data_IF_117319827912
#
_entry.id   IF_117319827912
#
_cell.length_a   1.000
_cell.length_b   1.000
_cell.length_c   1.000
_cell.angle_alpha   90.00
_cell.angle_beta   90.00
_cell.angle_gamma   90.00
#
_symmetry.space_group_name_H-M   'P 1'
#
loop_
_entity.id
_entity.type
_entity.pdbx_description
1 polymer ?
#
# COMPACT_ATOMS: atom_id res chain seq x y z
N UNK A 1 -11.70 51.75 57.82
CA UNK A 1 -10.27 50.37 57.17
C UNK A 1 -10.73 49.82 56.35
N UNK A 2 -10.02 49.64 55.22
CA UNK A 2 -8.28 50.36 54.84
C UNK A 2 -8.05 49.82 53.35
N UNK A 3 -7.90 50.60 52.45
CA UNK A 3 -7.94 50.06 51.05
C UNK A 3 -6.86 49.00 50.49
N UNK A 4 -7.55 48.12 49.61
CA UNK A 4 -6.31 47.16 48.98
C UNK A 4 -6.11 47.79 47.70
N UNK A 5 -5.23 47.71 47.45
CA UNK A 5 -4.29 48.69 46.34
C UNK A 5 -3.22 47.99 45.68
N UNK A 6 -2.67 47.89 44.90
CA UNK A 6 -1.35 48.23 44.27
C UNK A 6 -0.67 46.92 44.18
N UNK A 7 -0.27 46.29 43.04
CA UNK A 7 0.44 45.30 41.97
C UNK A 7 1.68 45.94 42.19
N UNK A 8 3.04 45.13 42.73
CA UNK A 8 4.06 45.44 41.40
C UNK A 8 5.48 44.28 42.11
N UNK A 9 5.46 43.34 40.79
CA UNK A 9 6.83 42.94 40.18
C UNK A 9 7.90 42.66 41.16
N UNK A 10 8.38 41.87 41.00
CA UNK A 10 9.84 41.81 40.92
C UNK A 10 10.40 40.37 40.97
N UNK A 11 11.24 39.97 39.81
CA UNK A 11 12.59 38.80 39.48
C UNK A 11 12.59 37.42 39.46
N UNK A 12 12.09 36.86 38.22
CA UNK A 12 12.47 35.50 38.16
C UNK A 12 14.16 35.34 37.76
N UNK A 13 14.96 34.45 37.64
CA UNK A 13 16.33 34.46 37.27
C UNK A 13 15.83 32.91 36.12
N UNK A 14 16.94 33.57 35.07
CA UNK A 14 17.14 32.48 34.57
C UNK A 14 18.65 31.94 34.27
N UNK A 15 18.70 30.48 35.25
CA UNK A 15 19.76 29.40 35.19
C UNK A 15 19.82 28.19 34.68
N UNK A 16 18.69 27.76 34.33
CA UNK A 16 18.06 26.07 34.13
C UNK A 16 18.08 26.32 32.63
N UNK A 17 18.17 27.20 31.42
CA UNK A 17 18.27 26.93 30.29
C UNK A 17 19.45 26.32 29.73
N UNK A 18 20.58 26.55 30.13
CA UNK A 18 21.71 26.30 29.40
C UNK A 18 22.35 24.87 29.83
N UNK A 19 21.38 23.54 30.86
CA UNK A 19 21.96 22.82 31.14
C UNK A 19 21.21 21.25 30.56
N UNK A 20 20.04 22.05 29.96
CA UNK A 20 18.96 20.87 29.07
C UNK A 20 19.55 20.80 27.72
N UNK A 21 20.53 22.05 27.09
CA UNK A 21 20.43 21.99 25.78
C UNK A 21 21.55 20.79 24.90
N UNK A 22 22.79 20.99 26.36
CA UNK A 22 23.87 20.00 26.38
C UNK A 22 23.51 18.76 26.83
N UNK A 23 22.51 18.13 27.35
CA UNK A 23 22.24 16.72 27.82
C UNK A 23 21.25 16.25 26.69
N UNK A 24 20.23 17.07 25.82
CA UNK A 24 19.99 16.31 24.60
C UNK A 24 20.86 16.47 23.68
N UNK A 25 21.57 17.01 23.49
CA UNK A 25 22.74 16.71 22.36
C UNK A 25 23.78 15.91 22.19
N UNK A 26 24.15 15.38 23.65
CA UNK A 26 25.00 14.49 23.90
C UNK A 26 24.13 13.41 23.79
N UNK A 27 22.81 13.26 24.00
CA UNK A 27 22.03 11.75 23.67
C UNK A 27 21.56 11.57 22.48
N UNK A 28 21.37 12.83 21.45
CA UNK A 28 21.16 12.31 20.11
C UNK A 28 22.35 12.09 19.40
N UNK A 29 24.04 12.20 19.85
CA UNK A 29 25.43 11.78 19.57
C UNK A 29 25.38 10.60 20.10
N UNK A 30 24.88 9.47 20.96
CA UNK A 30 25.14 8.54 21.12
C UNK A 30 24.45 6.83 20.40
N UNK A 31 23.39 7.73 19.40
CA UNK A 31 22.33 6.65 18.97
C UNK A 31 22.74 6.08 17.67
N UNK A 32 23.89 6.77 17.53
CA UNK A 32 24.96 6.49 16.22
C UNK A 32 25.93 5.71 15.91
N UNK A 33 26.01 4.61 16.89
CA UNK A 33 26.95 3.26 16.50
C UNK A 33 25.77 2.44 15.80
N UNK A 34 25.91 2.67 14.73
CA UNK A 34 25.53 1.82 13.31
C UNK A 34 25.08 0.48 13.63
N UNK A 35 23.18 0.21 13.53
CA UNK A 35 23.37 -0.98 12.60
C UNK A 35 23.76 -1.11 11.65
N UNK A 36 25.00 -1.61 11.64
CA UNK A 36 25.24 -2.79 10.21
C UNK A 36 24.53 -3.95 9.92
N UNK A 37 23.60 -3.39 9.27
CA UNK A 37 22.76 -4.68 8.69
C UNK A 37 23.87 -5.38 8.48
N UNK A 38 23.73 -6.74 8.64
CA UNK A 38 24.63 -7.79 8.76
C UNK A 38 24.20 -8.00 7.14
N UNK A 39 24.71 -8.07 5.70
CA UNK A 39 24.35 -8.51 4.65
C UNK A 39 24.14 -9.75 4.48
N UNK A 40 22.90 -10.33 5.29
CA UNK A 40 22.24 -11.55 5.45
C UNK A 40 21.83 -11.85 3.74
N UNK A 41 22.30 -12.86 3.28
CA UNK A 41 22.24 -13.51 2.26
C UNK A 41 20.55 -13.76 2.10
N UNK A 42 19.94 -13.04 1.73
CA UNK A 42 18.16 -13.07 1.24
C UNK A 42 18.16 -14.59 0.59
N UNK A 43 17.75 -15.38 1.20
CA UNK A 43 17.17 -16.73 0.51
C UNK A 43 15.80 -16.63 -0.17
N UNK A 44 15.41 -17.20 -0.81
CA UNK A 44 14.17 -16.99 -1.54
C UNK A 44 13.00 -17.10 -0.78
N UNK A 45 13.35 -18.56 0.36
CA UNK A 45 11.73 -18.52 1.33
C UNK A 45 11.57 -17.14 1.99
N UNK A 46 13.16 -16.78 2.66
CA UNK A 46 12.84 -14.97 3.55
C UNK A 46 12.21 -14.22 2.26
N UNK A 47 12.65 -14.19 1.28
CA UNK A 47 11.88 -13.07 0.51
C UNK A 47 10.52 -13.40 0.11
N UNK A 48 10.09 -14.69 0.18
CA UNK A 48 8.99 -14.89 0.26
C UNK A 48 8.08 -14.83 1.35
N UNK A 49 8.69 -14.64 2.58
CA UNK A 49 7.74 -14.65 3.76
C UNK A 49 8.01 -13.21 4.41
N UNK A 50 8.94 -12.28 4.16
CA UNK A 50 8.58 -11.33 4.00
C UNK A 50 7.62 -10.34 3.20
N UNK A 51 7.58 -10.72 1.61
CA UNK A 51 6.45 -10.26 0.79
C UNK A 51 5.26 -10.67 1.15
N UNK A 52 5.14 -11.83 2.16
CA UNK A 52 3.82 -12.08 3.04
C UNK A 52 3.22 -11.40 3.65
N UNK A 53 4.11 -11.20 4.71
CA UNK A 53 3.75 -10.38 5.99
C UNK A 53 3.80 -8.92 5.91
N UNK A 54 4.51 -7.99 4.44
CA UNK A 54 4.34 -6.25 4.46
C UNK A 54 3.75 -5.98 3.30
N UNK A 55 3.12 -7.04 2.23
CA UNK A 55 2.69 -7.03 1.07
C UNK A 55 1.72 -5.90 1.42
N UNK A 56 1.04 -4.52 1.02
CA UNK A 56 0.14 -3.92 1.08
C UNK A 56 -1.40 -4.63 0.17
N UNK A 57 -1.28 -5.00 -0.90
CA UNK A 57 -2.04 -5.36 -1.33
C UNK A 57 -3.07 -6.73 -1.02
N UNK A 58 -1.85 -7.95 -0.30
CA UNK A 58 -2.64 -8.75 0.58
C UNK A 58 -2.99 -8.07 1.73
N UNK A 59 -2.45 -7.11 2.26
CA UNK A 59 -3.58 -6.49 3.61
C UNK A 59 -4.85 -6.35 2.98
N UNK A 60 -4.74 -5.18 1.67
CA UNK A 60 -6.13 -5.19 1.27
C UNK A 60 -7.05 -5.99 1.24
N UNK A 61 -6.35 -7.11 0.53
CA UNK A 61 -7.35 -8.59 -0.23
C UNK A 61 -8.21 -9.27 0.92
N UNK A 62 -7.01 -9.18 2.25
CA UNK A 62 -7.57 -9.76 3.62
C UNK A 62 -9.12 -9.06 3.84
N UNK A 63 -9.04 -7.76 3.75
CA UNK A 63 -10.30 -6.85 4.14
C UNK A 63 -11.60 -6.83 3.74
N UNK A 64 -11.61 -7.70 1.97
CA UNK A 64 -12.14 -8.36 1.39
C UNK A 64 -13.03 -9.30 2.10
N UNK A 65 -12.43 -10.45 2.96
CA UNK A 65 -13.01 -11.00 3.73
C UNK A 65 -13.89 -11.02 4.69
N UNK A 66 -13.22 -9.73 5.33
CA UNK A 66 -14.20 -9.25 6.40
C UNK A 66 -15.42 -8.32 6.32
N UNK A 67 -15.63 -8.11 5.14
CA UNK A 67 -16.19 -7.51 3.92
C UNK A 67 -17.36 -8.17 3.90
N UNK A 68 -16.86 -9.65 3.10
CA UNK A 68 -17.51 -10.48 2.71
C UNK A 68 -18.80 -11.40 4.00
N UNK A 69 -17.37 -11.46 5.52
CA UNK A 69 -18.42 -11.76 6.80
C UNK A 69 -19.27 -10.88 7.07
N UNK A 70 -19.04 -9.59 6.92
CA UNK A 70 -20.42 -8.93 7.42
C UNK A 70 -21.73 -8.90 6.16
N UNK A 71 -21.66 -8.88 5.07
CA UNK A 71 -22.62 -9.08 4.09
C UNK A 71 -23.43 -10.42 4.47
N UNK A 72 -22.44 -11.29 4.82
CA UNK A 72 -23.44 -12.86 5.27
C UNK A 72 -23.94 -12.38 6.48
N UNK A 73 -23.94 -11.62 7.74
CA UNK A 73 -24.35 -11.31 8.93
C UNK A 73 -25.50 -10.68 7.80
N UNK A 74 -25.75 -9.05 7.56
CA UNK A 74 -26.89 -8.46 7.13
C UNK A 74 -27.10 -9.81 5.92
N UNK A 75 -27.14 -10.52 5.35
CA UNK A 75 -27.80 -11.65 4.97
C UNK A 75 -29.03 -12.27 5.87
N UNK A 76 -28.45 -12.58 6.77
CA UNK A 76 -29.17 -13.00 8.05
C UNK A 76 -29.95 -12.12 8.43
N UNK A 77 -30.25 -10.66 8.39
CA UNK A 77 -31.01 -9.84 9.20
C UNK A 77 -32.38 -10.08 8.40
N UNK A 78 -33.31 -9.69 9.39
CA UNK A 78 -34.73 -9.33 8.93
C UNK A 78 -35.12 -8.48 8.60
N UNK A 79 -35.42 -7.94 7.51
CA UNK A 79 -36.23 -6.52 7.08
C UNK A 79 -36.65 -6.12 8.34
N UNK A 80 -35.81 -4.35 8.55
CA UNK A 80 -36.26 -3.76 9.21
C UNK A 80 -38.03 -3.03 9.19
N UNK A 81 -38.75 -3.06 10.13
CA UNK A 81 -40.03 -2.18 10.17
C UNK A 81 -40.15 -1.03 9.36
N UNK A 82 -40.52 -0.65 8.56
CA UNK A 82 -40.35 1.40 8.08
C UNK A 82 -41.69 1.79 9.10
N UNK A 83 -41.27 2.87 9.74
CA UNK A 83 -42.36 3.94 10.43
C UNK A 83 -42.15 5.49 9.48
N UNK A 84 -43.47 5.87 8.78
CA UNK A 84 -43.51 6.74 8.35
C UNK A 84 -44.66 7.58 8.84
N UNK A 85 -44.29 8.91 9.24
CA UNK A 85 -45.66 9.90 9.55
C UNK A 85 -45.36 10.94 8.38
N UNK A 86 -46.74 10.85 8.13
CA UNK A 86 -47.18 12.10 6.70
C UNK A 86 -48.20 13.12 7.50
N UNK A 87 -48.46 14.05 6.90
CA UNK A 87 -48.87 15.23 7.14
C UNK A 87 -49.79 15.70 5.74
N UNK A 88 -50.97 16.02 5.68
CA UNK A 88 -51.35 16.04 4.46
C UNK A 88 -52.36 17.51 4.65
N UNK A 89 -52.75 18.35 3.19
CA UNK A 89 -53.63 19.37 3.78
C UNK A 89 -53.20 20.25 4.65
N UNK A 90 -51.69 20.57 4.52
CA UNK A 90 -51.12 21.82 5.70
C UNK A 90 -51.61 23.59 5.27
N UNK A 91 -51.85 23.79 5.99
CA UNK A 91 -52.68 25.09 5.45
C UNK A 91 -51.38 25.95 6.39
N UNK A 92 -50.08 26.03 5.25
CA UNK A 92 -49.70 26.94 5.82
C UNK A 92 -49.74 28.52 5.73
N UNK A 93 -50.50 28.87 5.26
CA UNK A 93 -51.31 30.24 5.33
C UNK A 93 -52.40 30.76 6.12
N UNK A 94 -52.82 29.85 6.80
CA UNK A 94 -53.92 30.31 7.74
C UNK A 94 -55.35 30.50 7.51
N UNK A 95 -55.62 30.05 5.95
CA UNK A 95 -56.32 30.58 4.88
C UNK A 95 -57.78 29.75 5.42
N UNK A 96 -57.78 28.93 6.27
CA UNK A 96 -58.63 27.79 6.26
C UNK A 96 -58.83 27.06 5.51
N UNK A 97 -59.91 26.10 5.86
CA UNK A 97 -60.62 25.14 4.99
C UNK A 97 -62.30 25.96 4.42
N UNK A 98 -62.63 26.20 2.97
CA UNK A 98 -63.89 27.44 2.58
C UNK A 98 -63.84 26.13 1.07
N UNK A 99 -65.25 26.77 0.45
CA UNK A 99 -65.87 26.36 -0.91
C UNK A 99 -64.71 26.81 -1.94
N UNK A 100 -64.22 28.18 -1.59
CA UNK A 100 -62.86 28.96 -2.17
C UNK A 100 -61.46 27.47 -2.32
N UNK A 101 -61.59 27.39 -0.91
CA UNK A 101 -59.81 26.96 -0.67
C UNK A 101 -60.63 25.36 -0.56
N UNK A 102 -60.47 24.19 -1.52
CA UNK A 102 -61.04 22.77 -1.49
C UNK A 102 -59.88 22.28 -1.08
N UNK A 103 -58.80 22.60 -0.36
CA UNK A 103 -57.77 21.74 -0.07
C UNK A 103 -57.69 20.56 1.02
N UNK A 104 -59.16 20.44 1.86
CA UNK A 104 -58.95 19.41 2.72
C UNK A 104 -58.75 19.92 3.84
N UNK A 105 -59.59 19.37 5.22
CA UNK A 105 -58.94 19.50 6.24
C UNK A 105 -57.35 18.92 6.89
N UNK A 106 -56.55 19.58 7.68
CA UNK A 106 -55.54 18.94 8.03
C UNK A 106 -55.47 17.80 8.33
N UNK A 107 -54.93 16.76 7.97
CA UNK A 107 -54.39 15.24 7.98
C UNK A 107 -53.36 15.09 8.52
N UNK A 108 -52.83 13.91 9.85
CA UNK A 108 -51.97 13.37 10.48
C UNK A 108 -52.09 12.08 9.99
N UNK A 109 -51.04 11.10 9.65
CA UNK A 109 -50.92 9.94 9.28
C UNK A 109 -49.69 9.10 9.68
N UNK A 110 -50.02 7.73 10.71
CA UNK A 110 -48.52 6.81 11.24
C UNK A 110 -49.01 5.78 10.13
N UNK A 111 -47.88 5.77 9.58
CA UNK A 111 -47.92 4.18 8.51
C UNK A 111 -46.66 3.26 9.33
N UNK A 112 -47.13 2.24 9.41
CA UNK A 112 -45.93 0.79 9.85
C UNK A 112 -46.06 0.17 8.76
N UNK A 113 -44.96 0.11 7.67
CA UNK A 113 -44.54 -1.32 6.75
C UNK A 113 -44.17 -2.48 7.00
N UNK A 114 -44.46 -3.87 7.52
CA UNK A 114 -43.45 -4.66 7.47
C UNK A 114 -43.67 -5.24 6.92
N UNK A 115 -42.33 -5.76 6.34
CA UNK A 115 -41.97 -6.86 5.36
C UNK A 115 -41.82 -8.29 5.53
N UNK A 116 -42.91 -8.83 5.31
CA UNK A 116 -43.08 -10.64 5.49
C UNK A 116 -42.40 -11.32 4.19
N UNK A 117 -41.23 -11.78 4.80
CA UNK A 117 -40.41 -12.51 3.22
C UNK A 117 -41.09 -13.96 3.25
N UNK A 118 -41.31 -14.48 2.38
CA UNK A 118 -42.14 -15.54 1.79
C UNK A 118 -40.82 -16.52 0.93
N UNK A 119 -41.54 -17.85 0.62
CA UNK A 119 -40.72 -18.90 0.20
C UNK A 119 -39.23 -19.57 0.38
N UNK A 120 -38.97 -19.29 1.64
CA UNK A 120 -37.41 -19.26 2.13
C UNK A 120 -36.50 -18.70 1.39
N UNK A 121 -36.87 -17.20 1.08
CA UNK A 121 -36.08 -16.40 0.60
C UNK A 121 -34.60 -15.63 1.32
N UNK A 122 -34.82 -16.00 2.77
CA UNK A 122 -34.08 -15.03 3.41
C UNK A 122 -32.77 -16.27 3.34
N UNK A 123 -32.97 -17.70 3.38
CA UNK A 123 -32.22 -19.18 3.54
C UNK A 123 -31.34 -18.97 2.97
N UNK A 124 -32.34 -18.65 1.22
CA UNK A 124 -31.53 -18.92 -0.36
C UNK A 124 -30.57 -17.05 -0.25
N UNK A 125 -31.02 -16.29 0.29
CA UNK A 125 -30.25 -15.15 0.61
C UNK A 125 -28.99 -15.00 1.15
N UNK A 126 -28.59 -16.27 2.32
CA UNK A 126 -27.87 -16.69 3.27
C UNK A 126 -26.91 -17.33 2.62
N UNK A 127 -27.53 -18.47 1.84
CA UNK A 127 -26.79 -19.25 0.79
C UNK A 127 -25.88 -18.50 0.14
N UNK A 128 -26.33 -17.84 -0.80
CA UNK A 128 -25.65 -17.10 -1.89
C UNK A 128 -24.60 -16.19 -1.09
N UNK A 129 -24.73 -15.46 -0.21
CA UNK A 129 -23.84 -14.62 1.11
C UNK A 129 -22.68 -15.72 1.29
N UNK A 130 -22.88 -16.55 1.50
CA UNK A 130 -22.00 -17.60 2.45
C UNK A 130 -21.02 -18.15 0.91
N UNK A 131 -21.56 -18.49 0.16
CA UNK A 131 -21.17 -19.00 -1.17
C UNK A 131 -19.99 -17.90 -1.85
N UNK A 132 -20.88 -16.66 -1.69
CA UNK A 132 -19.76 -15.68 -1.97
C UNK A 132 -18.33 -15.12 -1.12
N UNK A 133 -18.85 -15.17 0.09
CA UNK A 133 -17.50 -15.67 0.92
C UNK A 133 -16.31 -16.60 1.00
N UNK A 134 -17.23 -17.67 0.38
CA UNK A 134 -16.30 -18.83 0.08
C UNK A 134 -15.25 -18.76 -1.47
N UNK A 135 -15.95 -17.84 -2.05
CA UNK A 135 -15.19 -17.32 -3.23
C UNK A 135 -14.06 -16.61 -2.94
N UNK A 136 -14.58 -15.47 -1.88
CA UNK A 136 -13.26 -14.22 -1.53
C UNK A 136 -12.63 -15.20 -0.80
N UNK A 137 -12.57 -16.03 -0.20
CA UNK A 137 -11.60 -16.49 0.64
C UNK A 137 -10.36 -17.25 -0.29
N UNK A 138 -11.28 -17.56 -1.54
CA UNK A 138 -10.52 -18.46 -2.64
C UNK A 138 -9.37 -17.54 -3.18
N UNK A 139 -9.82 -16.45 -3.56
CA UNK A 139 -9.61 -15.43 -4.19
C UNK A 139 -8.30 -14.62 -3.46
N UNK A 140 -8.39 -14.66 -1.54
CA UNK A 140 -7.68 -14.12 -1.38
C UNK A 140 -6.41 -15.58 -1.18
N UNK A 141 -6.52 -16.56 -1.33
CA UNK A 141 -6.04 -18.07 -1.29
C UNK A 141 -5.11 -17.61 -2.77
N UNK A 142 -5.56 -17.10 -3.81
CA UNK A 142 -5.22 -17.02 -4.99
C UNK A 142 -4.06 -16.31 -4.56
N UNK A 143 -4.41 -14.79 -4.27
CA UNK A 143 -3.72 -13.65 -4.25
C UNK A 143 -2.21 -13.80 -3.44
N UNK A 144 -2.38 -15.01 -2.93
CA UNK A 144 -1.50 -15.68 -1.99
C UNK A 144 -0.31 -15.85 -2.67
N UNK A 145 -0.42 -16.95 -3.61
CA UNK A 145 -0.14 -17.99 -4.94
C UNK A 145 0.50 -17.21 -5.72
N UNK A 146 0.04 -15.93 -6.25
CA UNK A 146 0.10 -14.62 -7.09
C UNK A 146 1.50 -14.27 -6.54
N UNK A 147 1.30 -13.65 -5.11
CA UNK A 147 2.85 -12.78 -4.72
C UNK A 147 3.76 -14.05 -4.11
N UNK A 148 3.90 -14.99 -4.21
CA UNK A 148 4.64 -16.25 -3.78
C UNK A 148 5.23 -16.78 -5.29
N UNK A 149 4.55 -16.52 -5.93
CA UNK A 149 4.84 -16.67 -7.91
C UNK A 149 5.78 -15.64 -7.78
N UNK A 150 5.41 -14.31 -7.85
CA UNK A 150 6.11 -13.47 -8.05
C UNK A 150 7.51 -13.05 -7.86
N UNK A 151 7.26 -13.24 -6.28
CA UNK A 151 9.03 -13.34 -5.58
C UNK A 151 9.73 -14.50 -6.26
N UNK A 152 9.30 -15.65 -6.48
CA UNK A 152 10.07 -16.37 -6.71
C UNK A 152 10.83 -16.04 -8.89
N UNK A 153 9.57 -15.93 -9.76
CA UNK A 153 10.51 -15.21 -10.92
C UNK A 153 11.47 -14.03 -10.68
N UNK A 154 11.42 -12.79 -9.61
CA UNK A 154 12.21 -12.13 -9.65
C UNK A 154 13.57 -12.31 -8.97
N UNK A 155 13.12 -13.59 -8.01
CA UNK A 155 14.38 -14.58 -7.84
C UNK A 155 15.29 -15.10 -8.98
N UNK A 156 14.51 -15.34 -9.42
CA UNK A 156 15.05 -16.03 -10.92
C UNK A 156 15.47 -15.07 -12.19
N UNK A 157 14.88 -13.67 -12.16
CA UNK A 157 15.30 -13.32 -12.50
C UNK A 157 16.53 -11.88 -12.73
N UNK A 158 16.52 -12.00 -11.19
CA UNK A 158 17.88 -11.73 -10.39
C UNK A 158 19.35 -12.89 -10.76
N UNK A 159 18.72 -13.90 -10.30
CA UNK A 159 20.03 -14.61 -11.11
C UNK A 159 20.64 -15.14 -12.53
N UNK A 160 19.44 -14.77 -13.39
CA UNK A 160 19.84 -14.74 -14.74
C UNK A 160 20.63 -13.45 -14.92
N UNK A 161 20.18 -12.24 -14.61
CA UNK A 161 20.92 -10.85 -14.72
C UNK A 161 21.94 -11.06 -14.27
N UNK A 162 22.53 -11.34 -12.91
CA UNK A 162 23.60 -12.09 -12.32
C UNK A 162 24.48 -13.33 -13.41
N UNK A 163 24.22 -14.01 -13.81
CA UNK A 163 24.78 -14.90 -15.25
C UNK A 163 24.98 -14.26 -16.52
N UNK A 164 24.08 -13.46 -16.76
CA UNK A 164 24.37 -12.19 -18.00
C UNK A 164 25.43 -11.38 -17.45
N UNK A 165 25.83 -11.10 -16.80
CA UNK A 165 26.45 -9.64 -16.08
C UNK A 165 27.94 -10.80 -15.83
N UNK A 166 28.09 -11.88 -15.49
CA UNK A 166 29.04 -12.64 -15.24
C UNK A 166 29.69 -12.64 -16.52
N UNK A 167 28.83 -13.28 -17.97
CA UNK A 167 29.20 -13.43 -18.97
C UNK A 167 29.46 -12.41 -19.62
N UNK A 168 29.47 -11.29 -20.01
CA UNK A 168 29.34 -10.36 -20.48
C UNK A 168 30.89 -9.44 -20.02
N UNK A 169 31.07 -9.68 -18.24
CA UNK A 169 32.72 -9.55 -18.02
C UNK A 169 33.05 -9.95 -18.42
N UNK A 170 33.46 -11.37 -18.89
CA UNK A 170 34.25 -12.43 -18.94
C UNK A 170 34.41 -11.90 -20.95
N UNK A 171 33.39 -11.58 -21.50
CA UNK A 171 33.58 -11.73 -22.76
C UNK A 171 34.35 -10.04 -22.85
N UNK A 172 34.02 -8.55 -22.21
CA UNK A 172 34.70 -8.07 -22.22
C UNK A 172 36.71 -8.21 -21.86
N UNK A 173 36.53 -9.04 -20.75
CA UNK A 173 38.40 -9.47 -20.93
C UNK A 173 39.27 -10.30 -21.64
N UNK A 174 38.59 -10.73 -22.55
CA UNK A 174 38.81 -11.92 -23.46
C UNK A 174 39.09 -10.59 -24.81
N UNK A 175 38.04 -9.53 -24.68
CA UNK A 175 37.99 -8.79 -25.97
C UNK A 175 38.98 -7.65 -25.85
N UNK A 176 39.36 -7.11 -24.35
CA UNK A 176 40.17 -6.62 -23.95
C UNK A 176 41.63 -7.46 -24.30
N UNK A 177 41.78 -8.17 -24.09
CA UNK A 177 42.89 -9.17 -24.11
C UNK A 177 43.49 -9.41 -25.38
N UNK A 178 42.61 -9.14 -26.17
CA UNK A 178 42.99 -9.48 -27.78
C UNK A 178 43.10 -8.27 -28.03
N UNK A 179 42.76 -6.65 -27.65
CA UNK A 179 43.26 -5.37 -28.23
C UNK A 179 44.55 -5.38 -27.58
N UNK A 180 45.23 -5.84 -26.23
CA UNK A 180 46.47 -6.05 -26.15
C UNK A 180 47.32 -6.70 -26.53
N UNK A 181 47.30 -8.35 -26.98
CA UNK A 181 47.81 -8.90 -27.94
C UNK A 181 48.51 -8.26 -29.42
N UNK A 182 47.16 -7.38 -29.78
CA UNK A 182 47.00 -7.05 -31.76
C UNK A 182 47.72 -5.87 -31.54
N UNK A 183 48.10 -4.84 -29.78
CA UNK A 183 49.00 -3.57 -30.14
C UNK A 183 50.42 -4.22 -29.91
N UNK A 184 50.61 -4.96 -29.03
CA UNK A 184 51.76 -6.21 -29.09
C UNK A 184 51.98 -6.32 -30.46
N UNK A 185 51.18 -6.61 -31.71
CA UNK A 185 52.00 -7.53 -32.42
C UNK A 185 51.84 -6.59 -33.95
N UNK A 186 51.27 -5.29 -33.53
CA UNK A 186 51.57 -3.63 -34.23
C UNK A 186 52.73 -3.60 -34.06
N UNK A 187 53.30 -3.02 -32.84
CA UNK A 187 54.36 -2.22 -32.34
C UNK A 187 55.72 -3.52 -32.95
N UNK A 188 55.02 -4.91 -33.04
CA UNK A 188 56.31 -5.62 -33.43
C UNK A 188 56.16 -5.62 -35.37
N UNK A 189 55.28 -5.24 -35.97
CA UNK A 189 55.24 -5.00 -37.20
C UNK A 189 54.13 -6.02 -37.96
N UNK A 190 53.74 -7.00 -37.05
CA UNK A 190 53.50 -8.28 -37.64
C UNK A 190 51.51 -7.97 -38.27
N UNK A 191 50.76 -6.76 -37.87
CA UNK A 191 49.62 -6.52 -38.37
C UNK A 191 49.55 -5.33 -38.56
N UNK A 192 48.98 -4.82 -39.94
CA UNK A 192 47.81 -3.31 -40.23
C UNK A 192 47.49 -2.64 -38.54
N UNK A 193 47.20 -1.14 -38.88
CA UNK A 193 46.65 -0.79 -38.21
C UNK A 193 45.26 -0.89 -38.19
N UNK A 194 44.56 -1.23 -39.20
CA UNK A 194 43.04 -1.08 -39.17
C UNK A 194 42.56 -2.87 -38.14
N UNK A 195 43.45 -3.80 -37.89
CA UNK A 195 43.31 -4.98 -37.51
C UNK A 195 43.22 -4.33 -35.86
N UNK A 196 43.82 -3.92 -35.50
CA UNK A 196 44.26 -2.93 -33.60
C UNK A 196 42.55 -2.26 -33.19
N UNK A 197 42.49 -1.30 -34.97
CA UNK A 197 41.41 -0.48 -34.70
C UNK A 197 39.97 -1.40 -34.80
N UNK A 198 39.98 -2.57 -35.48
CA UNK A 198 38.45 -3.71 -35.22
C UNK A 198 38.56 -4.22 -33.98
N UNK A 199 40.27 -4.24 -33.50
CA UNK A 199 39.85 -4.73 -32.18
C UNK A 199 39.17 -4.21 -30.91
N UNK A 200 39.80 -3.13 -31.31
CA UNK A 200 38.93 -1.58 -30.18
C UNK A 200 37.52 -1.64 -30.12
N UNK A 201 36.79 -0.94 -31.49
CA UNK A 201 35.87 -1.45 -31.51
C UNK A 201 34.92 -2.66 -30.74
N UNK A 202 35.53 -3.61 -31.12
CA UNK A 202 34.87 -4.64 -30.43
C UNK A 202 34.73 -5.02 -29.27
N UNK A 203 35.65 -4.53 -28.43
CA UNK A 203 36.13 -4.23 -26.55
C UNK A 203 34.74 -3.18 -26.52
N UNK A 204 34.77 -2.14 -27.30
CA UNK A 204 33.69 -0.93 -27.03
C UNK A 204 32.35 -1.76 -26.68
N UNK A 205 32.17 -2.15 -28.07
CA UNK A 205 31.05 -3.16 -27.96
C UNK A 205 30.46 -3.95 -26.91
N UNK A 206 32.06 -4.48 -26.16
CA UNK A 206 31.40 -4.98 -24.99
C UNK A 206 31.64 -4.47 -24.17
N UNK A 207 32.24 -3.21 -23.98
CA UNK A 207 32.44 -2.87 -22.53
C UNK A 207 30.99 -1.66 -22.42
N UNK A 208 29.91 -1.87 -23.84
CA UNK A 208 28.54 -1.37 -23.14
C UNK A 208 27.68 -2.66 -23.03
N UNK A 209 27.79 -3.41 -23.21
CA UNK A 209 27.22 -4.37 -22.78
C UNK A 209 26.93 -4.89 -21.23
N UNK A 210 28.27 -4.80 -20.90
CA UNK A 210 28.41 -4.49 -19.03
C UNK A 210 27.93 -3.14 -18.45
N UNK A 211 27.66 -2.13 -18.87
CA UNK A 211 27.47 -0.74 -18.41
C UNK A 211 25.55 -0.87 -18.11
#
# INVERSE_FOLDING_TARGET
>A
MGRCGGEKMTSFHPRALRSVTGLCLLFMLATATGLRAEQETLSVEQAVAEALRNNLSLVAERANISVAQARVLTARLRPNPVVSIDADHLDLLGTGFNEINGAGPQEYSVRTDFTLERGGKRARRIEVAETARSAVEMQFREAVRQVVLEVQNAAVDVLLAKANLELARENLASASRIVEINAARLRAGDIPEVELMRSRVAAMDASNTVR
#
